data_IF_123730380750
#
_entry.id   IF_123730380750
#
_cell.length_a   1.000
_cell.length_b   1.000
_cell.length_c   1.000
_cell.angle_alpha   90.00
_cell.angle_beta   90.00
_cell.angle_gamma   90.00
#
_symmetry.space_group_name_H-M   'P 1'
#
loop_
_entity.id
_entity.type
_entity.pdbx_description
1 polymer ?
#
# COMPACT_ATOMS: atom_id res chain seq x y z
N UNK A 1 -1.62 -29.17 3.24
CA UNK A 1 -0.95 -28.65 4.27
C UNK A 1 -1.54 -27.21 4.73
N UNK A 2 -1.96 -26.51 6.01
CA UNK A 2 -2.73 -25.81 6.16
C UNK A 2 -2.04 -24.54 6.64
N UNK A 3 -2.33 -23.58 5.54
CA UNK A 3 -1.51 -22.45 5.64
C UNK A 3 -2.07 -21.27 7.22
N UNK A 4 -1.81 -21.53 8.29
CA UNK A 4 -2.41 -20.55 9.47
C UNK A 4 -1.83 -18.84 9.28
N UNK A 5 -3.06 -18.15 9.25
CA UNK A 5 -2.81 -16.96 8.76
C UNK A 5 -2.83 -15.76 10.40
N UNK A 6 -2.26 -15.09 10.83
CA UNK A 6 -2.32 -14.32 12.17
C UNK A 6 -2.63 -12.76 11.12
N UNK A 7 -3.51 -11.71 11.99
CA UNK A 7 -3.52 -10.51 11.63
C UNK A 7 -1.90 -9.71 12.17
N UNK A 8 -2.16 -8.43 11.77
CA UNK A 8 -0.73 -7.76 12.21
C UNK A 8 -1.24 -6.35 12.41
N UNK A 9 -0.95 -5.80 13.31
CA UNK A 9 -2.14 -4.53 14.14
C UNK A 9 -0.73 -3.73 13.97
N UNK A 10 -0.90 -2.22 13.76
CA UNK A 10 0.34 -1.62 13.84
C UNK A 10 -0.64 0.04 14.13
N UNK A 11 -0.29 0.89 15.09
CA UNK A 11 -0.58 2.28 15.27
C UNK A 11 0.30 3.32 15.23
N UNK A 12 0.40 3.98 14.19
CA UNK A 12 1.57 5.48 14.09
C UNK A 12 0.57 6.67 14.21
N UNK A 13 1.16 7.51 14.76
CA UNK A 13 0.98 9.12 14.25
C UNK A 13 1.54 9.91 13.57
N UNK A 14 0.97 10.06 12.52
CA UNK A 14 1.96 10.79 11.74
C UNK A 14 0.93 12.75 11.14
N UNK A 15 2.52 13.50 11.49
CA UNK A 15 1.49 14.87 11.11
C UNK A 15 1.53 15.12 9.93
N UNK A 16 0.25 14.56 9.13
CA UNK A 16 -0.22 15.00 7.87
C UNK A 16 -1.75 14.76 7.90
N UNK A 17 -1.93 15.36 6.74
CA UNK A 17 -3.61 15.23 6.92
C UNK A 17 -3.95 13.69 5.90
N UNK A 18 -5.06 12.81 6.44
CA UNK A 18 -5.33 11.54 5.89
C UNK A 18 -5.55 11.36 4.63
N UNK A 19 -5.51 12.95 3.54
CA UNK A 19 -5.56 12.86 2.11
C UNK A 19 -3.85 12.63 2.02
N UNK A 20 -2.70 13.36 2.37
CA UNK A 20 -1.52 13.16 1.61
C UNK A 20 -1.18 11.54 2.26
N UNK A 21 -1.71 10.96 2.97
CA UNK A 21 -1.49 9.57 4.03
C UNK A 21 -2.00 8.82 2.71
N UNK A 22 -3.14 8.75 2.02
CA UNK A 22 -3.95 8.19 1.30
C UNK A 22 -2.91 8.14 -0.06
N UNK A 23 -2.77 9.23 -0.39
CA UNK A 23 -1.93 9.24 -1.77
C UNK A 23 -0.42 8.90 -1.72
N UNK A 24 -0.01 8.80 -0.37
CA UNK A 24 1.36 8.19 -0.38
C UNK A 24 1.21 6.70 -0.61
N UNK A 25 0.16 6.20 -0.01
CA UNK A 25 -0.45 4.55 -0.48
C UNK A 25 -0.56 4.28 -2.26
N UNK A 26 -1.59 5.24 -2.75
CA UNK A 26 -2.23 5.11 -3.63
C UNK A 26 -1.44 5.35 -5.29
N UNK A 27 -0.73 6.41 -4.86
CA UNK A 27 0.01 7.44 -6.04
C UNK A 27 1.28 6.41 -6.53
N UNK A 28 1.01 6.05 -7.30
CA UNK A 28 2.48 5.15 -8.00
C UNK A 28 3.93 5.74 -7.46
N UNK A 29 4.01 7.52 -8.02
CA UNK A 29 5.46 7.95 -7.94
C UNK A 29 5.50 8.32 -6.20
N UNK A 30 4.97 8.63 -5.62
CA UNK A 30 4.97 9.35 -4.13
C UNK A 30 5.38 8.20 -3.15
N UNK A 31 4.75 6.81 -3.14
CA UNK A 31 4.78 5.62 -3.16
C UNK A 31 6.60 5.40 -3.55
N UNK A 32 7.11 5.31 -4.47
CA UNK A 32 7.90 4.84 -4.83
C UNK A 32 8.90 5.70 -4.21
N UNK A 33 8.66 7.29 -3.79
CA UNK A 33 9.61 8.29 -3.52
C UNK A 33 9.76 8.33 -2.05
N UNK A 34 9.43 7.34 -0.65
CA UNK A 34 9.42 7.86 0.11
C UNK A 34 10.04 6.12 0.45
N UNK A 35 9.74 4.73 -0.59
CA UNK A 35 10.25 3.02 -0.07
C UNK A 35 11.40 2.98 -0.57
N UNK A 36 12.10 4.24 -1.67
CA UNK A 36 13.19 4.46 -2.29
C UNK A 36 13.46 3.16 -3.51
N UNK A 37 12.24 2.20 -3.65
CA UNK A 37 11.95 1.19 -4.44
C UNK A 37 10.68 1.28 -5.63
N UNK A 38 10.76 0.64 -6.52
CA UNK A 38 9.97 0.92 -7.80
C UNK A 38 8.42 0.40 -7.22
N UNK A 39 7.30 1.29 -7.30
CA UNK A 39 6.01 0.78 -7.46
C UNK A 39 5.18 0.64 -8.12
N UNK A 40 4.01 -0.22 -8.56
CA UNK A 40 3.12 0.13 -9.62
C UNK A 40 1.72 -0.31 -8.72
N UNK A 41 0.78 0.68 -9.54
CA UNK A 41 -0.28 0.81 -7.88
C UNK A 41 -1.94 1.11 -8.67
N UNK A 42 -2.35 0.53 -9.04
CA UNK A 42 -3.91 1.04 -9.40
C UNK A 42 -5.04 1.45 -8.73
N UNK A 43 -5.36 2.43 -9.12
CA UNK A 43 -6.39 3.08 -8.32
C UNK A 43 -7.78 2.85 -8.05
N UNK A 44 -7.93 1.90 -8.91
CA UNK A 44 -9.45 1.05 -8.83
C UNK A 44 -9.80 0.18 -7.69
N UNK A 45 -11.14 0.24 -7.51
CA UNK A 45 -11.20 -0.70 -6.49
C UNK A 45 -11.45 -2.04 -7.01
N UNK A 46 -10.65 -3.19 -6.14
CA UNK A 46 -10.37 -4.35 -6.81
C UNK A 46 -8.74 -4.23 -7.75
N UNK A 47 -8.08 -3.20 -7.89
CA UNK A 47 -7.16 -2.68 -8.81
C UNK A 47 -5.76 -3.47 -8.18
N UNK A 48 -4.77 -4.05 -8.89
CA UNK A 48 -3.38 -4.76 -8.43
C UNK A 48 -2.66 -4.00 -8.10
N UNK A 49 -1.89 -4.00 -6.87
CA UNK A 49 -0.18 -3.44 -6.76
C UNK A 49 0.58 -4.40 -6.90
N UNK A 50 1.86 -3.97 -7.17
CA UNK A 50 3.24 -4.24 -7.13
C UNK A 50 3.99 -3.35 -6.38
N UNK A 51 5.08 -3.61 -5.11
CA UNK A 51 5.71 -2.71 -4.95
C UNK A 51 7.17 -3.67 -4.15
N UNK A 52 8.27 -2.64 -3.99
CA UNK A 52 9.53 -3.49 -3.74
C UNK A 52 10.21 -4.09 -4.32
N UNK A 53 10.14 -3.71 -5.71
CA UNK A 53 10.77 -4.27 -6.93
C UNK A 53 9.97 -5.45 -7.39
N UNK A 54 8.74 -5.24 -7.01
CA UNK A 54 7.84 -6.74 -7.22
C UNK A 54 8.15 -7.77 -6.06
N UNK A 55 8.51 -7.58 -5.09
CA UNK A 55 8.53 -8.60 -4.29
C UNK A 55 7.69 -8.43 -3.01
N UNK A 56 6.32 -7.89 -3.24
CA UNK A 56 5.43 -7.71 -2.22
C UNK A 56 4.07 -6.85 -3.53
N UNK A 57 3.19 -7.79 -3.26
CA UNK A 57 1.84 -7.57 -4.27
C UNK A 57 0.26 -7.98 -3.95
N UNK A 58 -0.73 -7.87 -4.08
CA UNK A 58 -1.77 -7.69 -3.84
C UNK A 58 -2.79 -6.80 -4.56
N UNK A 59 -3.69 -6.15 -3.85
CA UNK A 59 -5.18 -5.89 -4.19
C UNK A 59 -6.15 -4.78 -3.75
N UNK A 60 -6.14 -3.51 -3.90
CA UNK A 60 -6.78 -2.91 -2.74
C UNK A 60 -8.02 -3.12 -3.08
N UNK A 61 -9.00 -3.19 -1.96
CA UNK A 61 -9.96 -3.60 -1.31
C UNK A 61 -10.90 -2.37 -1.44
N UNK A 62 -11.16 -1.45 -0.64
CA UNK A 62 -12.14 -0.20 -0.53
C UNK A 62 -11.32 0.54 0.52
N UNK A 63 -11.86 2.12 -0.15
CA UNK A 63 -11.29 2.81 1.28
C UNK A 63 -12.30 2.85 2.26
N UNK A 64 -12.39 2.97 3.21
CA UNK A 64 -13.28 2.66 4.65
C UNK A 64 -12.93 4.23 5.44
#
# INVERSE_FOLDING_TARGET
>A
MMIKKKNIEQEILINSSPHEIYEAFMDSKKHSKFTESKAKVSREIGGSFSIFEGSLSGKNVELI
#
